data_IF_303510011399
#
_entry.id   IF_303510011399
#
_cell.length_a   1.000
_cell.length_b   1.000
_cell.length_c   1.000
_cell.angle_alpha   90.00
_cell.angle_beta   90.00
_cell.angle_gamma   90.00
#
_symmetry.space_group_name_H-M   'P 1'
#
loop_
_entity.id
_entity.type
_entity.pdbx_description
1 polymer ?
#
# COMPACT_ATOMS: atom_id res chain seq x y z
N UNK A 1 7.49 -58.23 0.15
CA UNK A 1 7.19 -58.53 -1.66
C UNK A 1 5.86 -59.37 -1.78
N UNK A 2 5.10 -58.89 -2.99
CA UNK A 2 4.26 -59.61 -3.43
C UNK A 2 2.90 -59.50 -1.94
N UNK A 3 1.49 -59.46 -2.16
CA UNK A 3 0.64 -59.59 -3.49
C UNK A 3 0.00 -59.42 -3.23
N UNK A 4 -1.18 -58.35 -3.70
CA UNK A 4 -2.04 -57.82 -4.84
C UNK A 4 -3.72 -58.71 -4.72
N UNK A 5 -4.51 -58.74 -4.35
CA UNK A 5 -6.09 -58.78 -5.53
C UNK A 5 -7.25 -57.86 -4.68
N UNK A 6 -7.52 -56.85 -4.81
CA UNK A 6 -8.39 -56.52 -5.90
C UNK A 6 -10.10 -57.56 -5.82
N UNK A 7 -11.25 -56.44 -5.33
CA UNK A 7 -12.94 -56.14 -6.09
C UNK A 7 -13.28 -55.56 -5.66
N UNK A 8 -14.37 -54.94 -5.67
CA UNK A 8 -15.08 -54.57 -7.57
C UNK A 8 -16.09 -53.40 -6.76
N UNK A 9 -16.54 -52.47 -7.48
CA UNK A 9 -17.61 -51.56 -7.68
C UNK A 9 -17.51 -50.28 -6.85
N UNK A 10 -18.29 -48.98 -7.25
CA UNK A 10 -19.05 -48.99 -8.62
C UNK A 10 -19.23 -47.50 -9.48
N UNK A 11 -19.13 -47.32 -10.48
CA UNK A 11 -19.51 -45.73 -10.47
C UNK A 11 -20.78 -45.35 -11.26
N UNK A 12 -20.49 -44.00 -11.19
CA UNK A 12 -21.83 -43.04 -11.13
C UNK A 12 -22.58 -42.31 -10.73
N UNK A 13 -23.41 -41.64 -10.89
CA UNK A 13 -24.43 -40.75 -10.51
C UNK A 13 -23.95 -39.88 -9.41
N UNK A 14 -24.38 -38.40 -9.65
CA UNK A 14 -25.26 -37.75 -10.54
C UNK A 14 -24.10 -36.08 -10.71
N UNK A 15 -24.02 -36.06 -12.01
CA UNK A 15 -23.74 -34.70 -12.36
C UNK A 15 -24.76 -33.49 -12.24
N UNK A 16 -24.39 -32.52 -12.68
CA UNK A 16 -25.09 -31.26 -12.93
C UNK A 16 -26.55 -31.24 -11.77
N UNK A 17 -26.35 -30.49 -11.12
CA UNK A 17 -27.45 -29.39 -10.62
C UNK A 17 -26.79 -27.47 -10.41
N UNK A 18 -27.38 -26.74 -11.46
CA UNK A 18 -27.21 -25.58 -11.61
C UNK A 18 -26.96 -24.52 -10.54
N UNK A 19 -25.84 -23.93 -10.39
CA UNK A 19 -26.14 -22.07 -9.87
C UNK A 19 -26.40 -22.13 -8.66
N UNK A 20 -25.62 -21.31 -7.72
CA UNK A 20 -26.06 -19.86 -7.09
C UNK A 20 -24.69 -19.35 -6.46
N UNK A 21 -24.79 -18.58 -6.73
CA UNK A 21 -23.32 -18.08 -6.94
C UNK A 21 -23.00 -17.66 -5.61
N UNK A 22 -21.26 -17.80 -5.65
CA UNK A 22 -20.91 -16.98 -4.70
C UNK A 22 -20.68 -15.52 -5.53
N UNK A 23 -21.71 -14.35 -4.98
CA UNK A 23 -21.83 -13.10 -5.38
C UNK A 23 -21.50 -12.86 -3.98
N UNK A 24 -20.51 -13.12 -3.31
CA UNK A 24 -20.34 -11.95 -2.11
C UNK A 24 -19.73 -11.02 -3.08
N UNK A 25 -20.28 -9.69 -3.50
CA UNK A 25 -19.74 -9.04 -3.66
C UNK A 25 -18.91 -8.15 -2.26
N UNK A 26 -17.78 -8.74 -2.48
CA UNK A 26 -16.84 -7.84 -1.27
C UNK A 26 -16.86 -6.35 -1.81
N UNK A 27 -17.33 -5.65 -0.91
CA UNK A 27 -17.01 -4.36 -1.22
C UNK A 27 -15.86 -4.00 -0.96
N UNK A 28 -14.35 -4.62 -1.70
CA UNK A 28 -13.51 -4.19 -1.19
C UNK A 28 -12.96 -2.56 -1.85
N UNK A 29 -12.86 -2.36 -0.30
CA UNK A 29 -11.90 -0.86 -0.23
C UNK A 29 -10.78 -1.54 -1.19
N UNK A 30 -10.82 -0.15 -2.20
CA UNK A 30 -9.61 -0.68 -2.88
C UNK A 30 -8.27 1.17 -2.64
N UNK A 31 -7.61 0.85 -2.69
CA UNK A 31 -6.24 2.53 -3.04
C UNK A 31 -6.36 2.17 -4.67
N UNK A 32 -7.89 2.48 -5.41
CA UNK A 32 -7.55 2.72 -6.82
C UNK A 32 -6.48 3.93 -7.06
N UNK A 33 -5.22 3.61 -7.83
CA UNK A 33 -4.36 4.28 -7.94
C UNK A 33 -2.92 3.90 -7.41
N UNK A 34 -2.19 3.15 -7.48
CA UNK A 34 -1.11 2.83 -7.56
C UNK A 34 -0.26 4.22 -7.05
N UNK A 35 0.35 4.61 -5.94
CA UNK A 35 1.27 5.67 -5.46
C UNK A 35 2.46 5.38 -6.44
N UNK A 36 2.69 6.53 -6.97
CA UNK A 36 4.17 6.39 -7.96
C UNK A 36 4.92 7.15 -7.27
N UNK A 37 6.34 6.96 -7.87
CA UNK A 37 7.61 7.50 -7.20
C UNK A 37 7.19 8.92 -7.56
N UNK A 38 6.59 9.82 -8.17
CA UNK A 38 6.68 10.90 -8.94
C UNK A 38 5.53 11.99 -7.58
N UNK A 39 4.82 11.07 -6.50
CA UNK A 39 3.74 11.27 -5.99
C UNK A 39 4.97 11.72 -4.40
N UNK A 40 5.78 11.38 -4.36
CA UNK A 40 6.70 11.43 -3.44
C UNK A 40 7.78 12.85 -3.78
N UNK A 41 7.50 14.02 -3.07
CA UNK A 41 8.49 14.71 -3.72
C UNK A 41 8.80 15.30 -1.89
N UNK A 42 10.44 14.72 -2.09
CA UNK A 42 11.26 15.16 -1.37
C UNK A 42 12.06 16.80 -0.82
N UNK A 43 11.91 16.76 -0.17
CA UNK A 43 12.17 18.45 0.51
C UNK A 43 13.25 18.19 1.70
N UNK A 44 14.81 18.74 1.28
CA UNK A 44 15.81 18.55 2.60
C UNK A 44 14.91 19.48 4.03
N UNK A 45 14.90 18.27 5.14
CA UNK A 45 14.59 19.25 5.91
C UNK A 45 15.66 19.66 7.11
N UNK A 46 17.23 18.49 6.78
CA UNK A 46 18.64 18.81 7.23
C UNK A 46 19.72 18.55 6.15
N UNK A 47 20.61 19.77 5.78
CA UNK A 47 21.35 19.54 4.81
C UNK A 47 22.16 18.24 5.54
N UNK A 48 22.60 17.20 4.46
CA UNK A 48 24.17 16.72 4.43
C UNK A 48 25.38 17.75 4.58
N UNK A 49 26.16 17.34 5.54
CA UNK A 49 27.06 18.29 5.71
C UNK A 49 28.67 17.44 5.00
N UNK A 50 28.91 17.83 4.09
CA UNK A 50 30.22 17.14 2.92
C UNK A 50 29.63 15.60 2.80
N UNK A 51 30.35 14.52 2.85
CA UNK A 51 30.12 12.98 2.48
C UNK A 51 29.89 12.44 3.90
N UNK A 52 29.68 12.89 4.64
CA UNK A 52 29.34 11.86 6.35
C UNK A 52 27.89 11.58 5.89
N UNK A 53 27.31 10.75 6.35
CA UNK A 53 26.36 9.82 6.72
C UNK A 53 25.76 11.26 7.34
N UNK A 54 23.93 11.42 7.12
CA UNK A 54 23.12 12.36 7.81
C UNK A 54 22.43 13.25 6.96
N UNK A 55 22.08 13.83 7.26
CA UNK A 55 20.37 14.81 6.10
C UNK A 55 19.43 14.06 6.35
N UNK A 56 18.63 14.66 6.05
CA UNK A 56 17.14 14.76 6.39
C UNK A 56 15.90 15.27 5.17
N UNK A 57 15.87 14.05 4.84
CA UNK A 57 14.13 14.40 3.92
C UNK A 57 13.27 14.09 3.85
N UNK A 58 12.30 14.95 3.99
CA UNK A 58 10.87 14.83 3.82
C UNK A 58 9.87 15.06 2.83
N UNK A 59 8.84 14.02 2.45
CA UNK A 59 7.91 14.37 1.62
C UNK A 59 6.12 14.04 2.95
N UNK A 60 5.50 14.91 2.12
CA UNK A 60 3.95 14.98 2.48
C UNK A 60 3.32 14.45 1.74
N UNK A 61 2.17 13.47 1.99
CA UNK A 61 1.31 12.78 0.97
C UNK A 61 -0.25 13.27 2.21
N UNK A 62 -1.25 13.55 0.96
CA UNK A 62 -2.94 13.37 1.17
C UNK A 62 -3.31 12.27 0.13
N UNK A 63 -3.24 11.18 0.65
CA UNK A 63 -3.53 9.84 -0.44
C UNK A 63 -5.35 9.54 -0.20
N UNK A 64 -5.82 9.86 -1.01
CA UNK A 64 -7.45 9.27 -1.27
C UNK A 64 -7.64 8.25 -0.52
N UNK A 65 -8.44 7.56 -0.09
CA UNK A 65 -9.23 6.16 -0.11
C UNK A 65 -10.44 6.40 -0.15
N UNK A 66 -10.53 5.57 -1.15
CA UNK A 66 -12.83 5.26 -1.58
C UNK A 66 -13.13 4.08 -1.32
N UNK A 67 -14.48 4.16 -1.51
CA UNK A 67 -15.20 3.23 -0.92
C UNK A 67 -16.29 3.34 -2.48
N UNK A 68 -16.27 1.56 -2.43
CA UNK A 68 -17.41 1.61 -3.33
C UNK A 68 -19.07 2.49 -2.71
N UNK A 69 -19.22 2.76 -1.40
CA UNK A 69 -20.20 3.75 -0.93
C UNK A 69 -20.31 4.82 -1.47
N UNK A 70 -19.23 5.34 -1.91
CA UNK A 70 -18.66 6.87 -3.12
C UNK A 70 -18.04 7.36 -1.51
N UNK A 71 -17.87 6.84 -0.41
CA UNK A 71 -17.02 7.92 0.47
C UNK A 71 -15.51 7.93 0.46
N UNK A 72 -15.10 9.19 0.32
CA UNK A 72 -13.67 9.68 0.05
C UNK A 72 -13.26 10.08 1.43
N UNK A 73 -11.97 9.50 1.68
CA UNK A 73 -11.14 9.78 2.82
C UNK A 73 -9.42 10.07 2.91
N UNK A 74 -9.36 11.55 3.14
CA UNK A 74 -7.92 11.37 2.49
C UNK A 74 -7.12 11.24 3.98
N UNK A 75 -6.49 9.97 3.93
CA UNK A 75 -5.50 9.79 4.38
C UNK A 75 -4.09 10.56 4.87
N UNK A 76 -3.68 10.97 5.93
CA UNK A 76 -2.41 12.22 5.78
C UNK A 76 -1.82 11.62 6.44
N UNK A 77 -0.21 12.13 6.16
CA UNK A 77 1.27 11.50 6.31
C UNK A 77 2.30 11.96 5.69
N UNK A 78 2.91 11.99 6.84
CA UNK A 78 4.67 12.64 6.29
C UNK A 78 5.40 11.23 6.05
N UNK A 79 6.70 11.11 4.74
CA UNK A 79 7.63 9.95 5.14
C UNK A 79 9.12 10.29 5.13
N UNK A 80 10.01 10.47 6.12
CA UNK A 80 10.59 11.11 6.46
C UNK A 80 12.04 9.97 6.67
N UNK A 81 13.21 10.22 6.18
CA UNK A 81 14.22 9.45 5.75
C UNK A 81 15.82 10.00 5.69
N UNK A 82 16.43 9.63 6.03
CA UNK A 82 18.39 10.48 6.03
C UNK A 82 18.27 10.71 4.10
N UNK A 83 19.26 11.22 4.22
CA UNK A 83 19.85 11.71 3.06
C UNK A 83 21.35 10.57 2.69
N UNK A 84 21.79 10.24 3.91
CA UNK A 84 22.88 9.33 3.69
C UNK A 84 22.45 8.33 4.89
N UNK A 85 22.90 7.03 4.83
CA UNK A 85 23.29 6.20 6.03
C UNK A 85 24.34 5.38 6.36
N UNK A 86 24.32 4.90 6.90
CA UNK A 86 25.73 3.67 6.79
C UNK A 86 25.30 2.95 6.59
N UNK A 87 24.33 1.96 6.25
CA UNK A 87 23.77 0.84 5.85
C UNK A 87 23.85 1.18 4.01
N UNK A 88 23.51 2.32 3.72
CA UNK A 88 23.38 2.39 2.10
C UNK A 88 24.00 3.63 1.42
N UNK A 89 24.69 4.19 2.42
CA UNK A 89 25.27 5.12 1.77
C UNK A 89 24.42 6.38 1.03
N UNK A 90 24.72 7.19 0.53
CA UNK A 90 24.11 8.13 -0.44
C UNK A 90 22.56 7.58 -0.96
N UNK A 91 21.45 8.16 -0.54
CA UNK A 91 20.40 7.58 -1.16
C UNK A 91 19.69 8.94 -2.07
N UNK A 92 19.81 8.33 -3.24
CA UNK A 92 19.19 9.31 -4.42
C UNK A 92 18.10 8.93 -4.65
N UNK A 93 17.37 10.44 -5.13
CA UNK A 93 15.83 10.93 -5.09
C UNK A 93 15.16 9.78 -5.93
N UNK A 94 15.62 9.50 -6.47
CA UNK A 94 15.00 8.17 -7.56
C UNK A 94 14.84 7.24 -6.40
N UNK A 95 16.14 6.87 -5.98
CA UNK A 95 15.72 5.27 -4.75
C UNK A 95 14.77 5.73 -4.28
N UNK A 96 14.88 6.70 -3.53
CA UNK A 96 13.76 6.98 -2.27
C UNK A 96 12.57 7.20 -2.75
N UNK A 97 12.19 8.12 -4.00
CA UNK A 97 10.76 7.82 -4.58
C UNK A 97 9.86 6.59 -5.13
N UNK A 98 11.36 5.62 -5.63
CA UNK A 98 10.85 3.85 -6.17
C UNK A 98 10.47 3.49 -4.64
N UNK A 99 11.21 3.55 -3.33
CA UNK A 99 11.42 2.53 -2.35
C UNK A 99 10.36 2.92 -1.84
N UNK A 100 9.64 4.39 -1.36
CA UNK A 100 8.54 5.23 -0.79
C UNK A 100 7.14 4.36 -1.55
N UNK A 101 7.24 4.65 -2.67
CA UNK A 101 5.97 4.26 -3.73
C UNK A 101 5.73 2.46 -3.73
N UNK A 102 6.81 1.64 -4.02
CA UNK A 102 6.67 0.09 -3.87
C UNK A 102 6.32 -0.19 -2.06
N UNK A 103 7.36 0.77 -1.28
CA UNK A 103 6.61 -0.12 -0.39
C UNK A 103 5.63 0.54 0.48
N UNK A 104 5.01 1.67 0.00
CA UNK A 104 3.85 2.53 0.29
C UNK A 104 2.67 1.32 -0.16
N UNK A 105 2.50 1.33 -1.88
CA UNK A 105 1.64 -0.06 -2.44
C UNK A 105 1.67 -1.39 -1.94
N UNK A 106 2.92 -1.69 -1.25
CA UNK A 106 2.31 -2.97 -0.52
C UNK A 106 1.97 -2.82 0.80
N UNK A 107 1.99 -1.99 1.26
CA UNK A 107 1.14 -1.24 2.74
C UNK A 107 -0.43 -1.56 2.35
N UNK A 108 -0.31 -0.72 1.40
CA UNK A 108 -1.90 -0.67 0.88
C UNK A 108 -2.70 -2.11 0.47
N UNK A 109 -1.61 -2.74 -0.76
CA UNK A 109 -2.21 -4.21 -0.51
C UNK A 109 -2.74 -4.44 0.46
N UNK A 110 -1.77 -5.24 1.57
CA UNK A 110 -1.25 -5.74 2.77
C UNK A 110 -3.04 -5.34 3.87
N UNK A 111 -2.96 -3.83 3.81
CA UNK A 111 -4.14 -3.28 4.59
C UNK A 111 -5.49 -3.68 4.23
N UNK A 112 -5.54 -2.89 2.58
CA UNK A 112 -6.37 -2.82 2.18
C UNK A 112 -7.50 -4.06 1.26
N UNK A 113 -6.77 -5.05 1.27
CA UNK A 113 -7.06 -6.43 0.99
C UNK A 113 -7.95 -7.22 1.37
N UNK A 114 -8.07 -6.96 2.64
CA UNK A 114 -8.79 -7.46 4.01
C UNK A 114 -9.91 -6.77 4.56
N UNK A 115 -9.95 -5.13 4.18
CA UNK A 115 -10.64 -4.47 4.66
C UNK A 115 -12.42 -4.92 4.18
N UNK A 116 -13.16 -4.28 5.19
CA UNK A 116 -14.83 -4.41 4.99
C UNK A 116 -14.92 -2.95 5.23
N UNK A 117 -16.86 -3.28 4.32
CA UNK A 117 -17.09 -1.74 4.22
C UNK A 117 -17.47 -1.26 6.09
N UNK A 118 -17.53 -2.26 6.73
CA UNK A 118 -17.44 -2.23 8.31
C UNK A 118 -16.43 -1.77 8.87
N UNK A 119 -15.47 -1.95 8.01
CA UNK A 119 -14.16 -1.03 9.08
C UNK A 119 -14.32 0.13 9.30
N UNK A 120 -13.97 0.49 9.74
CA UNK A 120 -13.52 2.06 9.63
C UNK A 120 -12.74 2.70 9.01
N UNK A 121 -12.85 3.78 7.95
CA UNK A 121 -12.04 4.06 7.19
C UNK A 121 -10.90 4.95 7.94
N UNK A 122 -11.31 5.84 8.94
CA UNK A 122 -10.03 6.15 9.39
C UNK A 122 -9.20 5.14 10.23
N UNK A 123 -9.57 4.64 10.76
CA UNK A 123 -8.75 2.87 11.53
C UNK A 123 -7.69 2.59 10.21
N UNK A 124 -8.24 2.10 9.13
CA UNK A 124 -7.87 1.93 7.98
C UNK A 124 -6.56 2.24 7.48
N UNK A 125 -6.70 4.07 7.72
CA UNK A 125 -5.98 4.39 7.08
C UNK A 125 -4.68 4.43 8.33
N UNK A 126 -4.71 4.41 9.79
CA UNK A 126 -3.84 4.13 10.86
C UNK A 126 -3.22 2.52 10.78
N UNK A 127 -3.64 1.63 10.27
CA UNK A 127 -3.01 0.75 10.09
C UNK A 127 -2.38 0.80 8.51
N UNK A 128 -2.79 1.43 7.86
CA UNK A 128 -2.00 1.66 6.12
C UNK A 128 -0.12 2.01 6.67
N UNK A 129 -0.34 3.07 7.69
CA UNK A 129 0.87 3.74 7.64
C UNK A 129 1.63 3.02 8.95
N UNK A 130 0.95 2.24 10.03
CA UNK A 130 1.88 1.63 10.30
C UNK A 130 2.77 0.45 9.70
N UNK A 131 1.68 -0.39 8.97
CA UNK A 131 2.42 -1.23 7.99
C UNK A 131 3.58 -0.85 6.80
N UNK A 132 2.84 0.36 6.79
CA UNK A 132 3.88 1.31 5.45
C UNK A 132 5.38 1.62 6.34
N UNK A 133 5.51 2.17 7.44
CA UNK A 133 6.71 2.65 8.90
C UNK A 133 7.53 1.20 8.60
N UNK A 134 6.61 -0.27 8.82
CA UNK A 134 7.31 -1.36 8.80
C UNK A 134 8.15 -1.30 7.31
N UNK A 135 7.66 -1.94 6.57
CA UNK A 135 8.03 -1.65 5.30
C UNK A 135 9.35 -1.19 4.61
N UNK A 136 8.81 0.42 5.00
CA UNK A 136 9.74 1.09 4.72
C UNK A 136 11.29 1.44 5.45
N UNK A 137 10.91 1.03 6.90
CA UNK A 137 11.87 1.32 7.77
C UNK A 137 13.23 -0.26 7.55
N UNK A 138 12.43 -1.50 6.98
CA UNK A 138 12.81 -2.60 6.41
C UNK A 138 14.01 -2.49 5.02
N UNK A 139 13.16 -1.05 4.21
CA UNK A 139 14.06 -0.64 2.74
C UNK A 139 15.00 0.08 3.46
N UNK A 140 14.96 1.03 4.00
CA UNK A 140 16.11 2.28 4.54
C UNK A 140 16.04 2.09 5.90
N UNK A 141 17.03 2.05 6.01
CA UNK A 141 17.63 2.03 7.41
C UNK A 141 17.50 3.69 8.02
N UNK A 142 16.56 4.12 9.37
CA UNK A 142 16.66 5.34 9.92
C UNK A 142 15.22 6.31 8.98
N UNK A 143 14.70 5.60 8.11
CA UNK A 143 13.50 5.73 7.22
C UNK A 143 11.92 5.84 8.34
N UNK A 144 11.28 6.97 8.05
CA UNK A 144 10.18 7.09 9.52
C UNK A 144 8.64 7.23 8.76
N UNK A 145 7.71 6.77 8.63
CA UNK A 145 5.97 7.22 8.32
C UNK A 145 5.94 8.03 9.08
N UNK A 146 5.66 9.54 9.45
CA UNK A 146 5.02 10.28 10.60
C UNK A 146 3.22 10.82 10.29
N UNK A 147 2.73 10.62 11.16
CA UNK A 147 1.29 10.73 11.43
C UNK A 147 1.25 12.20 10.87
N UNK A 148 1.69 12.95 10.51
CA UNK A 148 1.75 14.61 10.83
C UNK A 148 2.86 15.17 9.57
N UNK A 149 2.74 16.00 8.24
CA UNK A 149 3.48 15.78 7.99
C UNK A 149 4.84 17.26 8.26
N UNK A 150 5.82 17.10 8.14
CA UNK A 150 6.84 18.72 8.57
C UNK A 150 6.60 19.40 7.90
N UNK A 151 6.42 20.35 8.97
CA UNK A 151 6.24 21.86 9.24
C UNK A 151 6.88 22.74 8.09
N UNK A 152 6.51 22.99 6.92
CA UNK A 152 6.53 23.60 5.98
C UNK A 152 6.73 23.04 4.08
N UNK A 153 6.50 21.57 4.88
CA UNK A 153 6.47 20.76 3.31
C UNK A 153 5.14 20.71 3.20
N UNK A 154 4.53 21.05 1.39
CA UNK A 154 3.57 21.23 0.69
C UNK A 154 2.80 19.77 0.64
N UNK A 155 1.77 19.48 0.83
CA UNK A 155 0.82 18.23 0.86
C UNK A 155 0.67 17.81 -0.84
N UNK A 156 0.93 16.81 -0.99
CA UNK A 156 0.88 15.59 -2.84
C UNK A 156 -0.60 15.49 -1.99
N UNK A 157 -1.60 16.31 -2.98
CA UNK A 157 -2.67 15.17 -3.16
C UNK A 157 -2.75 13.86 -3.77
N UNK A 158 -2.90 12.78 -3.75
CA UNK A 158 -3.53 11.78 -4.21
C UNK A 158 -4.87 11.23 -4.15
N UNK A 159 -5.90 12.14 -5.15
CA UNK A 159 -7.03 11.17 -5.60
C UNK A 159 -7.44 10.29 -6.62
N UNK A 160 -8.04 9.03 -5.67
CA UNK A 160 -8.03 7.50 -6.41
C UNK A 160 -9.20 8.66 -7.33
N UNK A 161 -8.60 7.87 -9.05
CA UNK A 161 -9.52 8.19 -9.93
C UNK A 161 -10.80 6.73 -9.89
N UNK A 162 -11.77 7.01 -8.82
CA UNK A 162 -12.61 6.16 -9.15
C UNK A 162 -12.46 4.83 -10.16
N UNK A 163 -13.81 3.99 -10.13
CA UNK A 163 -13.98 3.65 -11.10
C UNK A 163 -14.23 3.98 -12.55
N UNK A 164 -13.68 3.69 -13.68
CA UNK A 164 -14.08 4.31 -15.11
C UNK A 164 -15.58 3.28 -14.80
N UNK A 165 -16.37 4.00 -14.69
CA UNK A 165 -17.77 3.89 -15.11
C UNK A 165 -17.50 3.70 -17.10
N UNK A 166 -16.62 3.71 -17.67
CA UNK A 166 -16.60 2.84 -19.35
C UNK A 166 -17.27 1.57 -19.66
N UNK A 167 -18.50 2.00 -19.01
CA UNK A 167 -19.58 1.04 -19.51
C UNK A 167 -20.54 1.44 -20.41
N UNK A 168 -19.96 2.41 -21.70
CA UNK A 168 -20.55 2.38 -22.56
C UNK A 168 -21.02 1.12 -23.36
N UNK A 169 -22.41 0.56 -23.12
CA UNK A 169 -23.54 0.72 -24.43
C UNK A 169 -24.62 -0.14 -24.09
#
# INVERSE_FOLDING_TARGET
MGVSGFWKTAVAWVCALFASGCATGGSATYVEGALRPRHFVFHELVKQRGKTPGGWMAACLHVGIARDTGELFYCRFGVEMPIANSAQGTISMEQAQSLSASCANQAARATFAGATPATPIGIACEEFKTVYDLTLKAAIEGAQVMKVCARGIKPVVVTPMGPTTSGGM
#
